data_IF_747267940622
#
_entry.id   IF_747267940622
#
_cell.length_a   1.000
_cell.length_b   1.000
_cell.length_c   1.000
_cell.angle_alpha   90.00
_cell.angle_beta   90.00
_cell.angle_gamma   90.00
#
_symmetry.space_group_name_H-M   'P 1'
#
loop_
_entity.id
_entity.type
_entity.pdbx_description
1 polymer ?
#
# COMPACT_ATOMS: atom_id res chain seq x y z
N UNK A 1 -0.17 21.09 -54.08
CA UNK A 1 -0.81 20.61 -53.10
C UNK A 1 0.12 19.96 -51.72
N UNK A 2 0.09 20.72 -50.50
CA UNK A 2 1.08 19.79 -49.56
C UNK A 2 -0.16 19.24 -48.94
N UNK A 3 0.23 17.66 -49.19
CA UNK A 3 -0.93 17.08 -47.87
C UNK A 3 -0.19 17.05 -46.42
N UNK A 4 -0.31 18.31 -45.72
CA UNK A 4 -0.47 18.44 -44.21
C UNK A 4 -0.42 16.95 -43.79
N UNK A 5 0.69 16.01 -43.52
CA UNK A 5 0.27 14.84 -43.06
C UNK A 5 -0.10 15.13 -41.28
N UNK A 6 -1.65 14.69 -41.21
CA UNK A 6 -1.95 14.88 -40.12
C UNK A 6 -1.04 14.03 -38.74
N UNK A 7 0.06 15.08 -38.02
CA UNK A 7 0.81 14.32 -37.39
C UNK A 7 -0.30 13.97 -36.25
N UNK A 8 -0.78 12.94 -36.11
CA UNK A 8 -1.35 11.71 -35.29
C UNK A 8 -1.00 12.38 -33.96
N UNK A 9 -1.36 13.49 -33.36
CA UNK A 9 -1.63 13.65 -31.89
C UNK A 9 -2.04 13.23 -31.39
N UNK A 10 -1.17 12.26 -30.68
CA UNK A 10 -2.10 10.92 -29.93
C UNK A 10 -2.57 11.65 -29.20
N UNK A 11 -3.75 10.82 -28.29
CA UNK A 11 -3.91 11.35 -27.59
C UNK A 11 -2.99 11.31 -25.90
N UNK A 12 -2.74 12.41 -25.70
CA UNK A 12 -2.05 12.74 -24.91
C UNK A 12 -2.17 11.90 -23.54
N UNK A 13 -3.16 11.70 -22.86
CA UNK A 13 -3.60 10.54 -21.95
C UNK A 13 -3.17 8.74 -22.38
N UNK A 14 -2.76 8.29 -23.44
CA UNK A 14 -2.25 7.12 -23.87
C UNK A 14 -0.74 7.33 -23.52
N UNK A 15 -0.08 8.10 -23.47
CA UNK A 15 1.40 8.86 -23.27
C UNK A 15 1.68 8.54 -21.61
N UNK A 16 0.41 9.08 -20.29
CA UNK A 16 0.58 8.30 -19.70
C UNK A 16 0.59 6.84 -18.49
N UNK A 17 -0.25 5.88 -19.61
CA UNK A 17 -0.34 4.35 -19.78
C UNK A 17 0.58 3.46 -20.67
N UNK A 18 1.11 4.37 -21.86
CA UNK A 18 2.08 3.13 -22.55
C UNK A 18 3.30 4.17 -22.67
N UNK A 19 4.17 4.16 -21.69
CA UNK A 19 5.41 4.12 -22.35
C UNK A 19 6.41 3.16 -21.32
N UNK A 20 7.62 3.32 -21.77
CA UNK A 20 8.79 2.94 -21.68
C UNK A 20 8.68 2.56 -19.66
N UNK A 21 8.56 3.56 -18.84
CA UNK A 21 8.35 3.27 -17.92
C UNK A 21 7.31 2.52 -16.87
N UNK A 22 6.59 2.79 -17.78
CA UNK A 22 5.20 1.91 -17.02
C UNK A 22 5.10 0.37 -17.87
N UNK A 23 5.62 -0.19 -19.17
CA UNK A 23 5.66 -1.24 -19.83
C UNK A 23 6.84 -2.13 -19.14
N UNK A 24 7.84 -1.34 -18.49
CA UNK A 24 9.00 -1.91 -17.99
C UNK A 24 8.94 -1.94 -16.33
N UNK A 25 7.85 -1.73 -16.07
CA UNK A 25 7.63 -1.30 -14.18
C UNK A 25 7.26 -2.84 -13.67
N UNK A 26 8.21 -3.59 -12.77
CA UNK A 26 7.88 -4.61 -12.03
C UNK A 26 6.95 -4.22 -11.05
N UNK A 27 6.17 -5.43 -10.57
CA UNK A 27 5.22 -5.40 -9.14
C UNK A 27 6.16 -5.18 -8.04
N UNK A 28 7.38 -5.36 -8.08
CA UNK A 28 8.57 -4.68 -7.05
C UNK A 28 9.59 -3.93 -7.22
N UNK A 29 9.85 -3.34 -6.88
CA UNK A 29 10.66 -1.74 -6.68
C UNK A 29 11.83 -2.05 -5.55
N UNK A 30 12.80 -1.30 -5.64
CA UNK A 30 13.52 -0.99 -4.68
C UNK A 30 13.08 -0.54 -2.89
N UNK A 31 11.71 -0.04 -3.53
CA UNK A 31 11.39 0.41 -1.97
C UNK A 31 10.15 -0.87 -1.68
N UNK A 32 10.02 -1.85 -2.61
CA UNK A 32 9.14 -2.91 -1.67
C UNK A 32 8.34 -3.09 -3.11
N UNK A 33 7.27 -4.17 -2.36
CA UNK A 33 6.21 -4.65 -3.07
C UNK A 33 5.14 -3.49 -3.23
N UNK A 34 4.46 -3.01 -4.75
CA UNK A 34 3.58 -2.20 -4.97
C UNK A 34 2.45 -3.01 -4.93
N UNK A 35 2.32 -4.39 -5.37
CA UNK A 35 1.35 -5.11 -5.64
C UNK A 35 1.76 -6.53 -5.48
N UNK A 36 1.00 -7.59 -5.62
CA UNK A 36 1.11 -8.94 -5.29
C UNK A 36 1.31 -9.65 -6.75
N UNK A 37 1.26 -11.36 -6.67
CA UNK A 37 1.54 -12.01 -4.90
C UNK A 37 2.34 -11.80 -3.99
N UNK A 38 2.36 -11.16 -2.86
CA UNK A 38 3.52 -10.84 -1.58
C UNK A 38 3.80 -12.05 -0.99
N UNK A 39 4.93 -12.74 -1.07
CA UNK A 39 5.21 -14.12 -0.68
C UNK A 39 4.87 -14.04 0.51
N UNK A 40 4.36 -15.42 1.56
CA UNK A 40 4.35 -15.05 3.24
C UNK A 40 5.44 -16.21 3.45
N UNK A 41 6.82 -16.05 3.80
CA UNK A 41 7.81 -16.88 4.07
C UNK A 41 7.48 -17.51 5.28
N UNK A 42 6.42 -16.25 6.48
CA UNK A 42 6.50 -16.86 7.68
C UNK A 42 5.23 -16.95 8.00
N UNK A 43 4.85 -18.61 7.13
CA UNK A 43 3.60 -18.38 7.22
C UNK A 43 3.54 -19.46 8.63
N UNK A 44 2.05 -19.32 9.47
CA UNK A 44 1.86 -19.79 10.82
C UNK A 44 2.71 -19.40 12.11
N UNK A 45 3.49 -18.80 11.28
CA UNK A 45 4.54 -17.82 12.59
C UNK A 45 3.95 -16.90 13.19
N UNK A 46 3.74 -17.12 14.87
CA UNK A 46 2.88 -16.66 15.71
C UNK A 46 3.98 -16.07 16.84
N UNK A 47 4.23 -14.77 16.95
CA UNK A 47 5.26 -13.80 17.90
C UNK A 47 5.20 -14.37 19.33
N UNK A 48 5.67 -14.41 20.14
CA UNK A 48 6.24 -15.30 21.25
C UNK A 48 5.69 -15.16 22.58
N UNK A 49 5.10 -13.66 22.14
CA UNK A 49 4.09 -12.77 23.27
C UNK A 49 2.37 -13.54 23.16
N UNK A 50 2.50 -13.23 22.26
CA UNK A 50 1.09 -14.51 21.31
C UNK A 50 1.21 -15.55 22.21
N UNK A 51 2.29 -16.30 22.10
CA UNK A 51 2.58 -18.05 22.53
C UNK A 51 2.33 -18.03 23.88
N UNK A 52 3.08 -17.33 24.46
CA UNK A 52 3.08 -17.04 26.15
C UNK A 52 1.83 -16.43 26.19
N UNK A 53 0.55 -16.15 26.22
CA UNK A 53 -0.25 -15.44 26.42
C UNK A 53 -1.27 -16.74 26.18
N UNK A 54 -1.03 -17.50 25.06
CA UNK A 54 -2.05 -18.62 25.15
C UNK A 54 -1.82 -19.94 26.09
N UNK A 55 -0.49 -20.06 26.33
CA UNK A 55 0.02 -21.06 26.99
C UNK A 55 -0.47 -20.61 28.72
N UNK A 56 -0.69 -19.88 28.70
CA UNK A 56 -0.37 -19.05 30.17
C UNK A 56 -2.68 -19.03 29.91
N UNK A 57 -3.44 -19.15 28.86
CA UNK A 57 -4.77 -19.29 28.89
C UNK A 57 -5.79 -17.67 29.27
N UNK A 58 -4.28 -16.71 28.96
CA UNK A 58 -4.52 -15.56 29.30
C UNK A 58 -5.58 -15.17 27.74
N UNK A 59 -6.11 -13.47 27.71
CA UNK A 59 -6.19 -13.38 26.91
C UNK A 59 -4.94 -12.94 25.32
N UNK A 60 -5.18 -13.43 24.21
CA UNK A 60 -3.90 -13.56 23.28
C UNK A 60 -4.40 -11.70 22.63
N UNK A 61 -3.19 -10.70 22.70
CA UNK A 61 -2.95 -9.34 23.07
C UNK A 61 -2.67 -9.16 21.72
N UNK A 62 -3.02 -8.01 21.07
CA UNK A 62 -2.57 -7.84 19.85
C UNK A 62 -1.61 -7.53 19.20
N UNK A 63 -1.39 -8.15 18.50
CA UNK A 63 -0.09 -7.69 17.48
C UNK A 63 0.75 -6.76 17.13
N UNK A 64 1.43 -6.42 17.70
CA UNK A 64 2.16 -4.73 18.39
C UNK A 64 2.93 -4.82 17.06
N UNK A 65 3.96 -3.63 16.60
CA UNK A 65 4.82 -3.35 15.86
C UNK A 65 5.75 -4.08 16.66
N UNK A 66 6.46 -4.19 17.09
CA UNK A 66 7.63 -4.80 17.90
C UNK A 66 7.25 -5.86 17.97
N UNK A 67 5.81 -6.48 17.95
CA UNK A 67 6.19 -7.98 18.18
C UNK A 67 6.02 -8.83 16.77
N UNK A 68 5.61 -8.00 15.23
CA UNK A 68 5.66 -8.14 14.04
C UNK A 68 7.68 -7.54 13.51
N UNK A 69 8.58 -7.34 14.49
CA UNK A 69 9.76 -6.84 14.10
C UNK A 69 10.74 -7.88 15.19
N UNK A 70 10.18 -8.96 15.68
CA UNK A 70 11.15 -9.93 16.37
C UNK A 70 12.14 -10.48 15.54
N UNK A 71 13.16 -10.77 15.50
CA UNK A 71 14.17 -11.36 15.01
C UNK A 71 13.71 -12.95 15.16
N UNK A 72 12.80 -13.43 16.44
CA UNK A 72 12.78 -14.89 16.16
C UNK A 72 11.81 -15.18 15.10
N UNK A 73 12.12 -14.66 14.18
CA UNK A 73 10.92 -15.46 12.68
C UNK A 73 12.66 -16.23 11.76
N UNK A 74 11.80 -17.06 11.04
CA UNK A 74 12.12 -18.30 10.36
C UNK A 74 13.16 -17.37 9.33
N UNK A 75 12.66 -16.69 8.69
CA UNK A 75 12.86 -15.65 7.58
C UNK A 75 12.41 -14.18 7.50
N UNK A 76 13.16 -14.02 6.83
CA UNK A 76 13.16 -12.10 6.32
C UNK A 76 11.92 -11.88 6.14
N UNK A 77 11.09 -11.12 6.76
CA UNK A 77 10.31 -10.51 6.28
C UNK A 77 10.20 -9.37 4.65
N UNK A 78 9.10 -9.35 4.06
CA UNK A 78 9.11 -8.86 2.57
C UNK A 78 8.51 -7.12 2.93
N UNK A 79 9.36 -6.72 2.21
CA UNK A 79 8.94 -4.96 2.34
C UNK A 79 7.92 -4.36 1.42
N UNK A 80 6.97 -4.31 2.01
CA UNK A 80 5.71 -3.25 1.43
C UNK A 80 6.00 -1.71 0.86
N UNK A 81 6.27 -1.37 -0.20
CA UNK A 81 5.87 -0.23 -0.73
C UNK A 81 4.93 1.26 0.33
N UNK A 82 5.22 1.87 0.62
CA UNK A 82 3.64 2.98 0.78
C UNK A 82 3.03 3.05 0.19
N UNK A 83 3.15 3.45 -1.57
CA UNK A 83 2.88 3.28 -2.09
C UNK A 83 1.60 2.09 -3.05
N UNK A 84 0.48 1.50 -2.43
CA UNK A 84 -0.08 0.04 -2.53
C UNK A 84 -1.95 0.16 -3.11
N UNK A 85 -2.28 -0.42 -3.07
CA UNK A 85 -3.77 -0.79 -3.64
C UNK A 85 -4.48 -0.06 -3.03
N UNK A 86 -4.23 -0.61 -1.52
CA UNK A 86 -5.27 -0.88 -0.21
C UNK A 86 -6.02 -1.88 -0.29
N UNK A 87 -5.32 -2.82 -0.89
CA UNK A 87 -5.98 -4.42 -0.89
C UNK A 87 -4.64 -5.65 -0.56
N UNK A 88 -5.10 -6.08 0.48
CA UNK A 88 -4.45 -7.35 1.19
C UNK A 88 -3.65 -8.10 -0.16
N UNK A 89 -2.24 -8.20 -0.76
CA UNK A 89 -1.58 -9.31 -1.83
C UNK A 89 -0.99 -10.00 -0.91
N UNK A 90 -1.15 -10.42 0.19
CA UNK A 90 0.14 -11.75 0.99
C UNK A 90 -0.38 -13.11 0.05
N UNK A 91 -0.09 -13.93 -0.02
CA UNK A 91 -0.23 -15.22 -1.46
C UNK A 91 -0.29 -16.11 -0.06
N UNK A 92 -1.26 -16.29 0.01
CA UNK A 92 -1.88 -17.52 1.30
C UNK A 92 -1.46 -18.97 1.01
N UNK A 93 -0.76 -19.36 -0.11
CA UNK A 93 -0.78 -20.56 -0.38
C UNK A 93 0.28 -21.05 -1.45
N UNK A 94 1.09 -20.08 -1.68
CA UNK A 94 2.11 -20.26 -2.35
C UNK A 94 2.31 -20.25 -3.78
N UNK A 95 0.80 -20.44 -4.28
CA UNK A 95 0.54 -20.79 -5.42
C UNK A 95 -0.24 -19.65 -6.21
N UNK A 96 -0.51 -18.20 -5.40
CA UNK A 96 -0.63 -17.07 -5.63
C UNK A 96 -1.87 -16.53 -4.86
N UNK A 97 -2.64 -17.51 -4.58
CA UNK A 97 -4.03 -16.85 -4.16
C UNK A 97 -3.92 -16.17 -2.58
N UNK A 98 -3.72 -14.75 -3.05
CA UNK A 98 -4.23 -13.60 -2.38
C UNK A 98 -5.46 -13.37 -1.78
N UNK A 99 -4.89 -12.79 -0.45
CA UNK A 99 -5.46 -12.74 0.99
C UNK A 99 -7.17 -11.81 0.13
N UNK A 100 -6.52 -10.53 -0.60
CA UNK A 100 -7.82 -9.87 -0.99
C UNK A 100 -9.04 -8.53 -0.10
N UNK A 101 -8.59 -9.16 1.29
CA UNK A 101 -9.50 -7.59 2.04
C UNK A 101 -8.77 -6.01 0.97
N UNK A 102 -10.22 -5.97 1.25
CA UNK A 102 -9.68 -4.12 0.93
C UNK A 102 -9.70 -3.21 1.87
N UNK A 103 -9.29 -2.24 1.59
CA UNK A 103 -9.13 -1.30 2.77
C UNK A 103 -9.03 0.32 2.29
N UNK A 104 -10.00 1.16 3.12
CA UNK A 104 -9.96 2.43 2.77
C UNK A 104 -8.91 3.47 3.20
N UNK A 105 -8.00 3.06 4.21
CA UNK A 105 -6.96 3.69 5.00
C UNK A 105 -5.88 2.41 4.99
N UNK A 106 -4.69 3.00 4.79
CA UNK A 106 -3.60 2.48 4.94
C UNK A 106 -2.88 2.03 6.40
N UNK A 107 -3.57 2.93 7.39
CA UNK A 107 -3.22 2.01 9.14
C UNK A 107 -4.36 0.95 9.30
N UNK A 108 -5.63 0.61 8.54
CA UNK A 108 -6.14 -0.60 8.88
C UNK A 108 -5.52 -1.42 7.85
N UNK A 109 -5.10 -1.22 6.32
CA UNK A 109 -3.87 -2.21 5.58
C UNK A 109 -3.41 -2.76 6.61
N UNK A 110 -2.21 -1.96 7.54
CA UNK A 110 -1.34 -2.52 8.05
C UNK A 110 -1.43 -3.00 9.43
N UNK A 111 -2.76 -3.11 9.58
CA UNK A 111 -3.07 -3.28 11.09
C UNK A 111 -4.01 -4.87 11.06
N UNK A 112 -4.22 -4.83 10.01
CA UNK A 112 -4.40 -6.36 8.86
C UNK A 112 -3.18 -7.18 9.09
N UNK A 113 -2.27 -6.72 7.91
CA UNK A 113 -1.39 -7.79 8.02
C UNK A 113 -0.63 -8.06 8.83
N UNK A 114 -0.04 -7.20 10.02
CA UNK A 114 0.26 -7.48 11.59
C UNK A 114 -1.00 -9.00 12.33
N UNK A 115 -2.17 -8.47 12.26
CA UNK A 115 -2.84 -9.52 12.85
C UNK A 115 -3.39 -10.70 11.82
N UNK A 116 -3.53 -10.45 10.81
CA UNK A 116 -3.90 -12.10 9.98
C UNK A 116 -2.51 -12.73 9.33
N UNK A 117 -1.36 -11.66 8.94
CA UNK A 117 -0.39 -12.43 8.27
C UNK A 117 1.34 -11.78 8.93
N UNK A 118 0.83 -11.88 10.32
CA UNK A 118 2.17 -11.72 11.33
C UNK A 118 3.57 -12.38 10.54
N UNK A 119 4.77 -11.83 10.53
CA UNK A 119 6.11 -12.16 10.12
C UNK A 119 5.86 -11.84 8.15
N UNK A 120 4.74 -11.66 7.68
CA UNK A 120 4.94 -11.35 6.24
C UNK A 120 5.60 -10.26 6.03
N UNK A 121 5.39 -9.33 6.27
CA UNK A 121 6.04 -7.70 5.79
C UNK A 121 6.64 -7.22 7.14
N UNK A 122 7.74 -6.35 6.90
CA UNK A 122 8.51 -5.55 7.73
C UNK A 122 7.74 -4.55 8.00
N UNK A 123 7.61 -4.29 9.55
CA UNK A 123 7.04 -3.24 9.62
C UNK A 123 7.41 -1.69 9.42
N UNK A 124 6.23 -1.52 8.45
CA UNK A 124 6.26 -0.16 7.43
C UNK A 124 6.02 1.42 8.64
N UNK A 125 7.32 1.78 8.25
CA UNK A 125 7.63 3.30 9.00
C UNK A 125 6.38 4.21 8.96
N UNK A 126 6.11 4.62 9.63
CA UNK A 126 5.20 6.50 9.10
C UNK A 126 6.20 7.54 8.45
N UNK A 127 6.85 6.92 7.93
CA UNK A 127 7.75 8.07 6.82
C UNK A 127 6.84 8.59 5.30
N UNK A 128 7.27 10.03 4.95
CA UNK A 128 6.37 10.25 3.95
C UNK A 128 7.40 9.62 3.06
N UNK A 129 6.13 9.29 1.64
CA UNK A 129 6.39 8.99 0.60
C UNK A 129 7.47 9.27 -0.27
N UNK A 130 8.94 8.86 -0.48
CA UNK A 130 9.46 9.49 -1.30
C UNK A 130 9.07 9.54 -2.42
N UNK A 131 9.44 10.82 -3.68
CA UNK A 131 9.54 10.69 -4.78
C UNK A 131 9.60 9.47 -5.67
N UNK A 132 10.86 9.24 -5.54
CA UNK A 132 11.14 8.14 -6.40
C UNK A 132 10.38 6.82 -6.13
N UNK A 133 9.82 6.58 -5.22
CA UNK A 133 9.13 5.98 -4.42
C UNK A 133 7.73 6.18 -5.02
N UNK A 134 7.15 7.20 -4.91
CA UNK A 134 5.78 7.42 -5.70
C UNK A 134 5.66 7.17 -7.07
N UNK A 135 7.17 7.28 -7.86
CA UNK A 135 7.18 7.52 -9.34
C UNK A 135 7.08 5.83 -9.50
N UNK A 136 7.89 5.09 -8.84
CA UNK A 136 7.98 3.78 -9.23
C UNK A 136 6.44 2.88 -8.93
N UNK A 137 5.89 3.40 -7.54
CA UNK A 137 4.80 2.74 -7.30
C UNK A 137 3.50 3.66 -8.08
N UNK A 138 3.24 4.37 -8.92
CA UNK A 138 2.39 4.83 -9.50
C UNK A 138 2.95 3.86 -10.95
N UNK A 139 4.51 3.84 -11.19
CA UNK A 139 4.32 2.69 -12.76
C UNK A 139 3.98 1.79 -12.61
N UNK A 140 4.05 1.10 -11.29
CA UNK A 140 3.78 -0.37 -11.41
C UNK A 140 2.54 -0.74 -11.25
N UNK A 141 1.64 0.05 -10.74
CA UNK A 141 0.04 -0.20 -10.71
C UNK A 141 -0.20 0.09 -11.50
N UNK A 142 -0.13 1.64 -12.74
CA UNK A 142 -0.56 1.23 -13.82
C UNK A 142 0.15 0.26 -14.83
N UNK A 143 1.21 -0.39 -14.60
CA UNK A 143 1.47 -1.52 -15.46
C UNK A 143 0.30 -2.69 -14.90
N UNK A 144 0.32 -3.41 -14.02
CA UNK A 144 -0.63 -3.61 -13.15
C UNK A 144 -1.94 -3.50 -13.68
N UNK A 145 -2.60 -2.71 -14.22
CA UNK A 145 -4.27 -2.33 -14.48
C UNK A 145 -4.00 -2.75 -16.30
N UNK A 146 -3.32 -2.38 -16.26
CA UNK A 146 -3.14 -1.87 -18.11
C UNK A 146 -2.63 -3.57 -18.48
N UNK A 147 -1.51 -4.32 -18.20
CA UNK A 147 -1.86 -5.95 -18.49
C UNK A 147 -2.78 -6.54 -17.86
N UNK A 148 -3.77 -5.96 -16.95
CA UNK A 148 -4.42 -6.76 -16.16
C UNK A 148 -4.43 -7.88 -15.63
N UNK A 149 -2.87 -7.95 -14.91
CA UNK A 149 -2.83 -8.48 -13.82
C UNK A 149 -3.54 -8.11 -12.44
N UNK A 150 -3.77 -7.06 -12.06
CA UNK A 150 -5.38 -7.37 -11.07
C UNK A 150 -6.44 -7.41 -11.30
N UNK A 151 -6.96 -7.51 -12.44
CA UNK A 151 -8.07 -7.71 -13.10
C UNK A 151 -8.08 -9.61 -12.80
N UNK A 152 -6.71 -10.39 -13.35
CA UNK A 152 -6.73 -11.59 -13.41
C UNK A 152 -6.00 -12.22 -11.96
N UNK A 153 -5.76 -11.45 -11.33
CA UNK A 153 -4.83 -12.34 -9.90
C UNK A 153 -5.99 -13.54 -9.28
N UNK A 154 -5.36 -14.05 -8.64
CA UNK A 154 -6.61 -14.67 -7.76
C UNK A 154 -6.22 -14.38 -6.37
N UNK A 155 -7.61 -14.49 -5.72
CA UNK A 155 -8.33 -13.66 -4.11
C UNK A 155 -8.78 -14.63 -3.46
N UNK A 156 -8.58 -14.79 -2.49
CA UNK A 156 -9.68 -15.89 -1.60
C UNK A 156 -10.64 -15.24 -0.95
N UNK A 157 -10.83 -13.19 -1.01
CA UNK A 157 -11.62 -13.10 -0.73
C UNK A 157 -11.38 -11.89 -2.03
N UNK A 158 -12.55 -12.37 -3.04
CA UNK A 158 -12.88 -11.24 -4.01
C UNK A 158 -12.99 -9.45 -3.90
N UNK A 159 -11.70 -9.05 -3.95
CA UNK A 159 -11.82 -7.39 -3.84
C UNK A 159 -13.00 -6.87 -4.75
N UNK A 160 -13.47 -7.01 -5.55
CA UNK A 160 -14.33 -6.65 -6.81
C UNK A 160 -13.26 -5.27 -7.61
N UNK A 161 -13.62 -4.26 -7.51
CA UNK A 161 -12.85 -3.01 -8.16
C UNK A 161 -12.19 -2.30 -7.07
N UNK A 162 -11.89 -2.95 -5.90
CA UNK A 162 -10.59 -2.52 -5.02
C UNK A 162 -11.46 -1.65 -4.25
N UNK A 163 -11.01 -0.37 -3.72
CA UNK A 163 -11.50 0.86 -2.77
C UNK A 163 -11.66 1.70 -3.78
N UNK A 164 -12.95 1.85 -3.30
CA UNK A 164 -13.39 3.08 -3.92
C UNK A 164 -13.11 4.18 -4.33
N UNK A 165 -12.46 5.03 -5.74
CA UNK A 165 -11.74 6.24 -5.29
C UNK A 165 -10.40 5.75 -5.75
N UNK A 166 -10.03 4.66 -4.98
CA UNK A 166 -7.96 3.93 -4.61
C UNK A 166 -7.58 4.38 -6.65
N UNK A 167 -6.50 4.25 -6.27
CA UNK A 167 -5.47 4.11 -7.29
C UNK A 167 -6.00 3.28 -8.77
N UNK A 168 -5.87 2.02 -8.07
CA UNK A 168 -6.50 0.84 -9.01
C UNK A 168 -7.84 0.95 -10.22
N UNK A 169 -8.82 1.71 -9.51
CA UNK A 169 -10.32 1.81 -9.32
C UNK A 169 -9.99 3.05 -10.73
N UNK A 170 -9.67 4.05 -10.57
CA UNK A 170 -9.06 5.49 -10.90
C UNK A 170 -8.16 5.03 -12.29
N UNK A 171 -7.03 4.43 -12.36
CA UNK A 171 -6.72 3.59 -13.54
C UNK A 171 -7.57 3.12 -14.37
N UNK A 172 -8.12 2.03 -13.42
CA UNK A 172 -9.05 1.11 -14.69
C UNK A 172 -9.93 1.68 -15.27
N UNK A 173 -11.09 3.20 -14.61
CA UNK A 173 -11.45 3.87 -14.93
C UNK A 173 -10.51 4.55 -16.25
N UNK A 174 -9.60 5.36 -15.78
CA UNK A 174 -8.68 5.69 -17.18
C UNK A 174 -8.67 4.85 -18.59
N UNK A 175 -8.44 3.73 -18.36
CA UNK A 175 -7.71 2.92 -19.13
C UNK A 175 -9.34 2.53 -20.08
N UNK A 176 -10.13 1.93 -19.14
CA UNK A 176 -11.75 1.89 -19.95
C UNK A 176 -12.08 2.89 -20.91
N UNK A 177 -11.88 4.19 -20.88
CA UNK A 177 -12.55 5.69 -21.28
C UNK A 177 -11.36 5.81 -21.99
N UNK A 178 -10.22 5.43 -21.98
CA UNK A 178 -9.06 5.28 -23.53
C UNK A 178 -9.51 4.15 -24.74
N UNK A 179 -9.52 2.98 -24.06
CA UNK A 179 -10.15 2.04 -24.70
C UNK A 179 -11.79 2.13 -25.56
N UNK A 180 -12.20 3.01 -25.32
CA UNK A 180 -13.88 3.16 -25.32
C UNK A 180 -13.69 4.44 -26.82
N UNK A 181 -12.85 5.29 -26.63
CA UNK A 181 -11.69 6.56 -27.30
C UNK A 181 -10.88 6.43 -28.35
N UNK A 182 -10.23 5.20 -28.25
CA UNK A 182 -9.36 5.17 -29.07
C UNK A 182 -9.13 3.77 -29.58
N UNK A 183 -9.78 3.14 -30.55
CA UNK A 183 -9.54 1.58 -31.18
C UNK A 183 -8.43 0.59 -31.22
N UNK A 184 -7.03 1.62 -31.29
CA UNK A 184 -5.88 1.16 -31.39
C UNK A 184 -5.73 0.73 -30.47
N UNK A 185 -5.86 1.67 -29.35
CA UNK A 185 -5.44 1.41 -27.99
C UNK A 185 -6.35 -0.09 -27.34
N UNK A 186 -7.83 -0.13 -27.59
CA UNK A 186 -8.64 -1.32 -27.69
C UNK A 186 -8.10 -2.36 -27.74
N UNK A 187 -7.79 -2.43 -29.45
CA UNK A 187 -7.35 -3.27 -30.34
C UNK A 187 -6.30 -4.22 -29.58
N UNK A 188 -4.90 -3.45 -28.78
CA UNK A 188 -4.08 -4.19 -28.10
C UNK A 188 -3.93 -4.11 -26.61
N UNK A 189 -4.85 -3.28 -25.67
CA UNK A 189 -4.87 -3.58 -25.06
C UNK A 189 -6.58 -4.18 -24.20
N UNK A 190 -7.03 -4.47 -25.24
CA UNK A 190 -8.77 -4.33 -24.42
C UNK A 190 -9.75 -3.40 -24.05
N UNK A 191 -10.85 -3.62 -23.93
CA UNK A 191 -11.79 -2.78 -23.13
C UNK A 191 -12.05 -2.41 -22.30
N UNK A 192 -11.83 -3.87 -20.93
CA UNK A 192 -12.06 -3.86 -19.94
C UNK A 192 -10.92 -4.19 -18.95
N UNK A 193 -10.96 -3.20 -17.63
CA UNK A 193 -9.48 -3.44 -16.78
C UNK A 193 -9.82 -3.39 -15.68
N UNK A 194 -11.48 -3.09 -15.10
CA UNK A 194 -11.76 -3.15 -13.67
C UNK A 194 -12.12 -4.79 -13.78
N UNK A 195 -11.70 -5.35 -12.60
CA UNK A 195 -11.97 -6.29 -11.85
C UNK A 195 -13.69 -6.92 -11.96
N UNK A 196 -13.76 -7.72 -12.74
CA UNK A 196 -15.47 -8.12 -12.21
C UNK A 196 -15.76 -8.35 -10.88
N UNK A 197 -16.52 -7.16 -10.49
CA UNK A 197 -17.41 -7.37 -9.37
C UNK A 197 -17.88 -8.60 -9.27
N UNK A 198 -17.46 -9.53 -8.05
CA UNK A 198 -18.63 -10.42 -7.92
C UNK A 198 -19.50 -9.62 -7.61
N UNK A 199 -20.73 -9.84 -8.03
CA UNK A 199 -21.86 -8.81 -7.84
C UNK A 199 -22.28 -10.70 -6.64
N UNK A 200 -21.83 -10.08 -5.45
CA UNK A 200 -22.36 -10.89 -4.13
C UNK A 200 -23.54 -10.17 -4.07
N UNK A 201 -24.53 -10.80 -4.86
CA UNK A 201 -25.94 -10.39 -4.22
C UNK A 201 -26.06 -10.59 -3.16
N UNK A 202 -26.05 -9.32 -2.10
CA UNK A 202 -26.21 -8.87 -0.88
C UNK A 202 -27.46 -10.01 -0.53
N UNK A 203 -27.45 -11.11 0.40
CA UNK A 203 -28.84 -11.16 0.94
C UNK A 203 -29.53 -10.10 0.67
N UNK A 204 -30.69 -9.52 0.91
CA UNK A 204 -31.36 -7.90 1.01
C UNK A 204 -31.50 -8.30 2.14
N UNK A 205 -30.96 -8.80 3.12
CA UNK A 205 -31.31 -8.52 4.68
C UNK A 205 -30.47 -7.52 5.15
N UNK A 206 -29.31 -7.01 5.26
CA UNK A 206 -28.52 -6.23 6.06
C UNK A 206 -28.81 -4.73 5.80
N UNK A 207 -29.75 -4.39 5.16
CA UNK A 207 -30.00 -2.76 4.32
C UNK A 207 -31.08 -1.91 5.33
N UNK A 208 -31.66 -3.17 6.06
CA UNK A 208 -33.05 -2.63 6.68
C UNK A 208 -32.42 -1.65 8.25
N UNK A 209 -31.06 -2.14 8.37
CA UNK A 209 -30.38 -1.52 10.04
C UNK A 209 -29.99 -0.45 10.00
N UNK A 210 -29.65 0.37 8.95
CA UNK A 210 -28.63 1.56 9.05
C UNK A 210 -30.23 2.85 9.03
N UNK A 211 -31.13 2.51 8.39
CA UNK A 211 -32.48 3.88 8.58
C UNK A 211 -33.08 3.95 9.85
N UNK A 212 -32.99 2.74 10.90
CA UNK A 212 -33.16 2.96 12.11
C UNK A 212 -33.59 4.50 12.77
N UNK A 213 -34.39 4.82 13.84
CA UNK A 213 -34.03 5.87 14.12
C UNK A 213 -33.05 5.29 15.55
N UNK A 214 -32.06 6.25 15.96
CA UNK A 214 -31.42 5.96 17.40
C UNK A 214 -31.97 5.36 18.53
N UNK A 215 -33.12 5.58 18.59
CA UNK A 215 -34.21 5.22 19.80
C UNK A 215 -35.35 3.60 19.47
N UNK A 216 -35.18 3.07 18.16
CA UNK A 216 -35.91 2.07 17.84
C UNK A 216 -35.02 0.50 17.69
N UNK A 217 -33.29 1.00 18.15
CA UNK A 217 -32.80 -0.65 18.50
C UNK A 217 -33.23 -1.37 19.11
N UNK A 218 -33.86 -2.52 18.59
CA UNK A 218 -34.31 -3.86 19.59
C UNK A 218 -33.29 -3.93 20.53
N UNK A 219 -33.53 -3.72 22.43
CA UNK A 219 -32.89 -4.68 22.95
C UNK A 219 -32.40 -6.01 22.67
N UNK A 220 -30.91 -5.88 22.28
CA UNK A 220 -30.27 -6.97 22.06
C UNK A 220 -30.77 -8.45 22.73
N UNK A 221 -31.77 -9.11 22.40
CA UNK A 221 -31.98 -10.56 22.44
C UNK A 221 -30.45 -11.24 22.69
N UNK A 222 -30.31 -11.71 23.95
CA UNK A 222 -29.29 -12.57 23.89
C UNK A 222 -29.57 -13.55 23.08
N UNK A 223 -28.89 -13.87 21.99
CA UNK A 223 -28.77 -14.84 21.09
C UNK A 223 -27.18 -15.72 22.07
N UNK A 224 -27.75 -17.45 22.14
CA UNK A 224 -26.70 -18.22 22.72
C UNK A 224 -25.73 -18.25 22.16
N UNK A 225 -24.53 -18.36 22.70
CA UNK A 225 -23.21 -18.43 22.21
C UNK A 225 -23.15 -20.05 21.67
N UNK A 226 -22.98 -19.43 20.15
CA UNK A 226 -22.76 -21.10 19.51
C UNK A 226 -21.63 -20.59 18.88
N UNK A 227 -20.20 -20.54 19.45
CA UNK A 227 -19.00 -21.11 19.38
C UNK A 227 -18.85 -22.17 19.13
N UNK A 228 -19.14 -22.31 17.84
CA UNK A 228 -18.43 -23.42 16.44
C UNK A 228 -17.01 -22.75 16.01
N UNK A 229 -15.92 -23.02 16.88
CA UNK A 229 -14.78 -23.13 16.58
C UNK A 229 -14.46 -24.50 15.64
N UNK A 230 -13.98 -23.96 14.58
CA UNK A 230 -13.38 -25.26 13.45
C UNK A 230 -11.97 -24.86 13.20
N UNK A 231 -11.33 -25.32 13.93
CA UNK A 231 -9.80 -25.33 14.05
C UNK A 231 -9.36 -26.54 13.03
N UNK A 232 -9.30 -26.35 11.60
CA UNK A 232 -8.47 -26.64 10.34
C UNK A 232 -7.08 -27.22 10.77
N UNK A 233 -6.41 -27.24 12.17
CA UNK A 233 -5.14 -27.87 12.59
C UNK A 233 -5.10 -29.32 11.59
N UNK A 234 -4.20 -29.54 10.82
CA UNK A 234 -3.94 -30.72 10.41
C UNK A 234 -2.38 -31.18 11.18
N UNK A 235 -2.35 -31.76 12.04
CA UNK A 235 -1.32 -32.57 12.05
C UNK A 235 -0.72 -33.61 11.40
N UNK A 236 0.94 -33.48 10.75
CA UNK A 236 1.29 -34.28 10.13
C UNK A 236 3.03 -34.40 10.57
N UNK A 237 3.21 -35.39 11.36
CA UNK A 237 4.67 -36.13 11.19
C UNK A 237 5.68 -35.57 11.47
N UNK A 238 7.01 -35.92 11.89
CA UNK A 238 7.19 -37.28 12.94
C UNK A 238 7.79 -36.84 13.98
N UNK A 239 7.56 -37.24 14.71
CA UNK A 239 9.03 -37.93 16.35
C UNK A 239 10.24 -38.37 15.69
N UNK A 240 11.37 -37.99 16.57
CA UNK A 240 12.18 -39.04 16.15
C UNK A 240 13.69 -38.44 17.16
N UNK A 241 14.07 -38.74 17.85
CA UNK A 241 15.44 -38.52 18.67
C UNK A 241 16.28 -37.76 18.84
N UNK A 242 16.93 -37.27 20.29
CA UNK A 242 17.58 -37.81 21.59
C UNK A 242 18.33 -36.73 21.58
N UNK A 243 17.97 -36.91 23.62
CA UNK A 243 19.20 -36.84 24.60
C UNK A 243 20.21 -35.71 24.81
N UNK A 244 20.12 -35.08 25.89
CA UNK A 244 21.27 -34.31 26.29
C UNK A 244 21.36 -32.89 26.32
N UNK A 245 21.52 -32.11 27.38
CA UNK A 245 22.18 -32.24 28.96
C UNK A 245 22.30 -31.04 29.38
N UNK A 246 21.78 -30.97 30.53
CA UNK A 246 22.48 -30.08 31.86
C UNK A 246 22.24 -28.63 31.76
N UNK A 247 21.30 -28.34 33.04
CA UNK A 247 21.39 -26.96 33.80
C UNK A 247 22.42 -27.22 34.38
N UNK A 248 22.81 -25.58 34.73
CA UNK A 248 22.59 -24.99 36.32
C UNK A 248 22.17 -23.83 36.46
N UNK A 249 21.55 -23.58 37.84
CA UNK A 249 21.10 -22.14 38.45
C UNK A 249 22.29 -20.80 38.36
N UNK A 250 21.62 -20.28 38.09
CA UNK A 250 21.92 -18.68 38.68
C UNK A 250 21.33 -17.65 39.19
N UNK A 251 20.80 -17.77 40.11
CA UNK A 251 19.83 -16.87 40.84
C UNK A 251 21.01 -15.58 40.69
N UNK A 252 20.20 -14.02 40.24
CA UNK A 252 20.25 -13.04 41.42
C UNK A 252 19.04 -12.07 40.74
N UNK A 253 18.39 -11.73 42.20
CA UNK A 253 17.81 -10.50 42.18
C UNK A 253 18.27 -9.57 42.21
N UNK A 254 17.74 -8.59 41.49
CA UNK A 254 17.88 -6.70 41.86
C UNK A 254 16.68 -6.05 41.78
N UNK A 255 16.26 -6.06 42.97
CA UNK A 255 15.44 -5.03 43.79
C UNK A 255 15.34 -3.33 43.39
N UNK A 256 14.79 -2.74 42.33
CA UNK A 256 14.98 -1.25 42.26
C UNK A 256 14.13 -0.43 42.70
N UNK A 257 13.87 0.79 43.95
CA UNK A 257 13.22 1.02 44.74
C UNK A 257 11.71 1.99 43.99
N UNK A 258 10.68 1.70 44.23
CA UNK A 258 9.51 2.90 44.29
C UNK A 258 10.15 4.64 44.38
N UNK A 259 10.11 4.76 43.57
CA UNK A 259 9.77 6.45 43.64
C UNK A 259 8.53 6.84 42.98
N UNK A 260 7.59 7.58 44.36
CA UNK A 260 6.50 7.88 43.71
C UNK A 260 6.80 9.41 43.30
N UNK A 261 6.06 10.21 42.83
CA UNK A 261 5.57 11.31 42.68
C UNK A 261 4.47 11.47 41.84
N UNK A 262 3.07 11.67 42.47
CA UNK A 262 1.83 12.78 42.30
C UNK A 262 2.47 14.26 42.18
N UNK A 263 1.64 14.76 40.93
CA UNK A 263 1.36 15.90 41.20
C UNK A 263 0.61 15.77 40.51
N UNK A 264 -1.09 16.58 41.50
CA UNK A 264 -1.88 17.09 41.32
C UNK A 264 -1.66 18.80 40.54
N UNK A 265 -2.62 18.62 39.49
CA UNK A 265 -2.61 20.07 39.11
C UNK A 265 -4.02 20.45 39.18
N UNK A 266 -4.71 21.64 39.57
CA UNK A 266 -6.14 21.80 39.95
C UNK A 266 -6.94 22.53 38.54
N UNK A 267 -7.77 22.21 38.66
CA UNK A 267 -9.24 22.99 38.16
C UNK A 267 -8.85 24.17 37.38
N UNK A 268 -8.89 24.54 36.48
CA UNK A 268 -9.94 25.87 35.92
C UNK A 268 -11.12 26.50 36.06
N UNK A 269 -11.15 27.30 37.26
CA UNK A 269 -12.55 27.95 37.18
C UNK A 269 -13.59 28.43 35.75
N UNK A 270 -15.03 27.97 36.14
CA UNK A 270 -15.70 28.63 35.30
C UNK A 270 -15.81 30.28 35.04
N UNK A 271 -15.98 30.92 34.18
CA UNK A 271 -16.91 32.21 34.17
C UNK A 271 -17.73 32.25 32.65
N UNK A 272 -18.67 32.51 33.17
CA UNK A 272 -19.68 32.79 31.53
C UNK A 272 -19.81 33.96 31.21
N UNK A 273 -20.87 34.17 30.29
CA UNK A 273 -21.31 35.50 29.03
C UNK A 273 -20.13 35.92 27.90
N UNK A 274 -20.65 35.19 27.16
CA UNK A 274 -20.39 36.25 25.58
C UNK A 274 -21.41 36.03 24.54
N UNK A 275 -22.44 36.82 24.38
CA UNK A 275 -23.39 37.12 23.54
C UNK A 275 -23.32 36.73 22.67
N UNK A 276 -24.51 36.10 21.98
CA UNK A 276 -25.40 36.27 20.99
C UNK A 276 -24.56 36.76 19.52
N UNK A 277 -24.55 36.38 18.28
CA UNK A 277 -24.94 37.14 17.07
C UNK A 277 -25.25 35.91 16.14
N UNK A 278 -26.59 36.31 15.83
CA UNK A 278 -27.51 35.69 14.95
C UNK A 278 -27.01 35.83 13.41
N UNK A 279 -26.28 35.17 12.81
CA UNK A 279 -26.01 35.76 11.16
C UNK A 279 -26.88 34.67 10.54
N UNK A 280 -27.41 35.54 8.87
CA UNK A 280 -28.24 34.92 7.88
C UNK A 280 -27.91 33.47 7.16
N UNK A 281 -28.65 33.03 7.61
CA UNK A 281 -28.51 31.90 6.09
C UNK A 281 -29.38 32.35 4.56
N UNK A 282 -28.29 32.70 3.58
CA UNK A 282 -28.64 33.03 2.36
C UNK A 282 -29.30 31.21 1.80
N UNK A 283 -30.21 31.81 0.99
CA UNK A 283 -30.84 30.22 0.32
C UNK A 283 -29.86 29.75 -0.43
N UNK A 284 -29.64 28.12 -0.40
CA UNK A 284 -29.12 27.31 -1.61
C UNK A 284 -29.36 27.70 -3.17
N UNK A 285 -28.32 28.24 -3.94
CA UNK A 285 -28.23 28.60 -4.90
C UNK A 285 -28.11 26.90 -5.70
N UNK A 286 -29.09 26.59 -7.27
CA UNK A 286 -29.15 25.48 -7.50
C UNK A 286 -27.76 24.68 -7.88
N UNK A 287 -28.00 23.66 -7.72
CA UNK A 287 -27.11 22.16 -7.99
C UNK A 287 -26.30 22.34 -9.75
N UNK A 288 -25.46 23.52 -9.97
CA UNK A 288 -24.94 22.88 -10.80
C UNK A 288 -23.80 21.47 -11.02
N UNK A 289 -23.79 20.57 -12.18
CA UNK A 289 -22.87 19.71 -12.10
C UNK A 289 -21.81 20.09 -11.79
N UNK A 290 -21.14 19.80 -10.97
CA UNK A 290 -19.53 19.99 -10.54
C UNK A 290 -18.35 19.64 -11.59
N UNK A 291 -18.23 20.55 -12.22
CA UNK A 291 -16.75 20.07 -13.22
C UNK A 291 -16.08 18.49 -13.08
N UNK A 292 -15.61 17.61 -13.80
CA UNK A 292 -14.95 16.71 -13.69
C UNK A 292 -14.24 16.73 -12.42
N UNK A 293 -14.29 16.30 -11.50
CA UNK A 293 -13.10 16.14 -10.29
C UNK A 293 -12.06 15.37 -11.26
N UNK A 294 -11.91 14.40 -11.94
CA UNK A 294 -11.03 13.99 -12.82
C UNK A 294 -10.11 15.41 -13.64
N UNK A 295 -10.40 16.07 -14.31
CA UNK A 295 -9.89 17.17 -14.92
C UNK A 295 -9.19 17.80 -13.93
N UNK A 296 -9.12 18.77 -12.79
CA UNK A 296 -8.94 19.08 -11.86
C UNK A 296 -7.44 18.58 -10.66
N UNK A 297 -7.94 17.20 -10.80
CA UNK A 297 -6.72 16.19 -10.42
C UNK A 297 -5.73 15.99 -11.52
N UNK A 298 -6.37 15.51 -12.40
CA UNK A 298 -5.43 15.48 -13.74
C UNK A 298 -4.19 16.99 -13.72
N UNK A 299 -5.12 18.06 -13.72
CA UNK A 299 -4.17 19.25 -13.85
C UNK A 299 -3.35 19.60 -12.94
N UNK A 300 -3.88 18.58 -11.90
CA UNK A 300 -2.99 19.24 -10.47
C UNK A 300 -1.15 18.12 -10.79
N UNK A 301 -1.60 16.59 -11.01
CA UNK A 301 -0.25 15.83 -11.26
C UNK A 301 0.25 16.06 -12.35
N UNK A 302 -0.16 16.80 -13.44
CA UNK A 302 0.25 17.44 -15.03
C UNK A 302 1.34 18.59 -14.09
N UNK A 303 0.81 19.70 -13.27
CA UNK A 303 1.35 20.80 -12.79
C UNK A 303 2.67 20.57 -11.69
N UNK A 304 2.14 19.44 -11.24
CA UNK A 304 3.43 18.60 -10.11
C UNK A 304 4.74 17.93 -10.88
N UNK A 305 4.00 17.13 -12.21
CA UNK A 305 4.91 16.28 -13.54
C UNK A 305 5.87 17.46 -13.93
N UNK A 306 5.26 18.52 -14.69
CA UNK A 306 5.84 19.86 -15.28
C UNK A 306 7.12 20.68 -14.63
N UNK A 307 6.27 20.65 -13.26
CA UNK A 307 7.03 21.65 -12.11
C UNK A 307 8.73 20.62 -11.92
N UNK A 308 8.41 19.32 -11.76
CA UNK A 308 9.61 18.74 -11.70
C UNK A 308 10.39 18.21 -12.60
N UNK A 309 9.90 18.48 -14.00
CA UNK A 309 10.76 18.11 -15.14
C UNK A 309 11.59 19.73 -15.30
N UNK A 310 11.23 20.46 -15.10
CA UNK A 310 11.05 21.92 -14.90
C UNK A 310 12.47 22.18 -13.78
N UNK A 311 12.37 21.65 -12.76
CA UNK A 311 13.65 21.51 -11.24
C UNK A 311 14.45 20.73 -11.89
N UNK A 312 13.99 19.09 -12.87
CA UNK A 312 15.36 18.38 -12.91
C UNK A 312 16.07 18.98 -14.29
N UNK A 313 15.39 19.89 -14.75
CA UNK A 313 16.21 20.40 -16.28
C UNK A 313 16.94 21.51 -15.48
N UNK A 314 16.78 22.16 -14.53
CA UNK A 314 17.27 23.26 -13.75
C UNK A 314 18.56 22.74 -13.28
N UNK A 315 18.55 21.79 -12.54
CA UNK A 315 19.72 20.99 -11.75
C UNK A 315 20.43 20.78 -12.62
N UNK A 316 19.98 20.10 -13.84
CA UNK A 316 21.07 19.76 -14.99
C UNK A 316 21.63 20.72 -15.51
N UNK A 317 21.42 22.06 -16.05
CA UNK A 317 21.52 23.14 -16.65
C UNK A 317 22.95 23.59 -15.45
N UNK A 318 22.26 23.72 -14.10
CA UNK A 318 23.20 24.56 -13.03
C UNK A 318 24.75 23.46 -12.89
N UNK A 319 24.48 22.46 -12.95
CA UNK A 319 25.91 21.24 -12.89
C UNK A 319 26.52 21.46 -13.80
N UNK A 320 26.03 21.70 -15.24
CA UNK A 320 26.53 21.77 -16.88
C UNK A 320 27.52 22.94 -16.50
N UNK A 321 26.60 24.18 -15.65
CA UNK A 321 27.37 25.72 -15.85
C UNK A 321 28.54 25.74 -14.86
N UNK A 322 28.47 24.83 -13.98
CA UNK A 322 29.74 24.99 -12.93
C UNK A 322 30.94 24.02 -14.02
N UNK A 323 30.69 23.30 -14.76
CA UNK A 323 31.87 22.54 -15.37
C UNK A 323 32.84 23.61 -16.22
N UNK A 324 31.83 24.58 -17.05
CA UNK A 324 32.23 25.26 -18.17
C UNK A 324 33.09 25.86 -17.84
N UNK A 325 34.06 26.34 -16.02
CA UNK A 325 35.11 27.44 -15.74
C UNK A 325 36.62 26.75 -15.87
N UNK A 326 37.04 25.76 -16.44
CA UNK A 326 38.01 24.78 -16.12
C UNK A 326 38.84 25.07 -17.29
N UNK A 327 40.00 25.97 -17.23
CA UNK A 327 40.75 25.95 -18.73
C UNK A 327 41.71 24.37 -19.40
N UNK A 328 41.43 23.38 -18.23
CA UNK A 328 42.52 22.43 -17.98
C UNK A 328 42.10 20.85 -18.89
N UNK A 329 41.11 20.74 -19.75
CA UNK A 329 40.64 19.48 -20.20
C UNK A 329 40.36 19.68 -21.50
N UNK A 330 41.22 20.63 -22.48
CA UNK A 330 41.00 20.14 -23.95
C UNK A 330 41.93 18.48 -24.80
N UNK A 331 42.45 18.09 -23.55
CA UNK A 331 42.91 16.95 -23.98
C UNK A 331 42.76 15.68 -23.76
N UNK A 332 41.12 15.13 -23.53
CA UNK A 332 41.01 13.80 -23.57
C UNK A 332 39.66 13.46 -24.17
N UNK A 333 39.51 13.63 -25.49
CA UNK A 333 38.39 13.74 -26.28
C UNK A 333 38.94 11.95 -27.23
N UNK A 334 38.88 11.01 -27.01
CA UNK A 334 39.34 9.89 -27.14
C UNK A 334 38.96 8.56 -26.44
N UNK A 335 38.77 8.62 -25.50
CA UNK A 335 38.57 7.14 -24.16
C UNK A 335 36.92 7.11 -23.76
N UNK A 336 35.82 7.74 -24.18
CA UNK A 336 34.36 7.50 -23.74
C UNK A 336 33.85 6.57 -23.90
N UNK A 337 34.34 5.92 -25.20
CA UNK A 337 33.89 4.72 -25.74
C UNK A 337 33.80 3.24 -25.05
N UNK A 338 35.14 3.04 -24.15
CA UNK A 338 35.15 2.10 -23.57
C UNK A 338 34.24 1.68 -21.97
N UNK A 339 34.18 3.05 -21.69
CA UNK A 339 34.10 2.96 -19.81
C UNK A 339 32.55 2.34 -19.75
N UNK A 340 31.99 1.87 -20.80
CA UNK A 340 30.05 1.52 -20.22
C UNK A 340 30.93 -0.49 -19.75
N UNK A 341 31.91 -1.03 -20.12
CA UNK A 341 32.24 -2.22 -19.80
C UNK A 341 32.92 -2.36 -18.29
N UNK A 342 33.36 -1.03 -17.45
CA UNK A 342 33.60 -1.44 -16.14
C UNK A 342 32.51 -1.14 -14.64
N UNK A 343 31.46 -1.05 -15.40
CA UNK A 343 30.53 -1.09 -13.90
C UNK A 343 30.14 -2.24 -14.03
N UNK A 344 30.13 -3.16 -14.53
CA UNK A 344 30.10 -4.62 -14.37
C UNK A 344 30.80 -5.16 -13.67
N UNK A 345 31.60 -5.41 -13.44
CA UNK A 345 32.79 -5.66 -12.31
C UNK A 345 33.28 -5.22 -11.00
N UNK A 346 32.50 -4.34 -10.29
CA UNK A 346 32.87 -4.05 -9.21
C UNK A 346 31.83 -4.31 -8.05
N UNK A 347 30.97 -5.77 -8.13
CA UNK A 347 29.88 -5.90 -7.03
C UNK A 347 30.74 -7.46 -6.90
N UNK A 348 31.83 -7.67 -6.59
CA UNK A 348 32.41 -8.37 -5.73
C UNK A 348 33.92 -8.05 -4.92
N UNK A 349 33.63 -7.22 -3.87
CA UNK A 349 34.30 -7.85 -2.76
C UNK A 349 34.04 -7.68 -1.48
N UNK A 350 34.23 -7.64 -0.25
CA UNK A 350 34.35 -7.26 1.00
C UNK A 350 32.95 -6.24 1.73
N UNK A 351 32.30 -6.57 2.41
CA UNK A 351 32.00 -6.79 3.59
C UNK A 351 30.76 -8.26 3.87
#
# INVERSE_FOLDING_TARGET
MYRISESVVGNPQVNHFVNNAVENAGVKSLHGWHFGPIPYANDGWIPPRQVAAAEAGTAIPIVSNNDNADDTRPHDAEVLSLLNPGVCCIDLDGRGTMCGVTFKSQPSLRRHYRQFHPGALVSVRRAMISVPERLAGFNALKHVVLNKIWRNASFLKEPGRGPRGGIIDEYATALEYLAATDAKFAARWGTLFHREGVFRLRPAREEYQADLPRGQRPASSMQPDTRIHDPLIKPSVSTGYDSGSDTPIVTQARRVKRGGRTRHSPSPVESPDRRQSKAQRQPAASAGRKPNQFRRWYDSLESDLARFQSLAFRAFLSANIEHSQCPALHEYDHGWRESIKFVSSCQRLEY
#
